data_IF_741634698214
#
_entry.id   IF_741634698214
#
_cell.length_a   1.000
_cell.length_b   1.000
_cell.length_c   1.000
_cell.angle_alpha   90.00
_cell.angle_beta   90.00
_cell.angle_gamma   90.00
#
_symmetry.space_group_name_H-M   'P 1'
#
loop_
_entity.id
_entity.type
_entity.pdbx_description
1 polymer ?
#
# COMPACT_ATOMS: atom_id res chain seq x y z
N UNK A 1 17.59 3.27 -41.84
CA UNK A 1 16.31 3.17 -40.70
C UNK A 1 16.53 1.51 -40.24
N UNK A 2 17.33 1.36 -39.02
CA UNK A 2 18.09 0.09 -38.03
C UNK A 2 17.38 -0.62 -38.07
N UNK A 3 17.79 -1.84 -38.07
CA UNK A 3 17.10 -3.12 -37.88
C UNK A 3 17.21 -3.51 -36.40
N UNK A 4 17.49 -2.66 -35.66
CA UNK A 4 18.06 -2.69 -33.97
C UNK A 4 16.70 -1.99 -33.76
N UNK A 5 16.00 -0.90 -34.43
CA UNK A 5 14.56 0.42 -34.21
C UNK A 5 13.26 -0.94 -34.06
N UNK A 6 13.61 -1.73 -35.39
CA UNK A 6 12.40 -2.71 -35.50
C UNK A 6 12.29 -3.73 -34.15
N UNK A 7 13.27 -4.28 -33.70
CA UNK A 7 13.16 -5.17 -32.68
C UNK A 7 13.20 -4.82 -30.92
N UNK A 8 12.97 -3.31 -30.93
CA UNK A 8 12.56 -2.89 -29.98
C UNK A 8 11.25 -2.82 -30.35
N UNK A 9 10.57 -2.21 -31.37
CA UNK A 9 9.48 -2.02 -31.46
C UNK A 9 8.38 -2.94 -31.45
N UNK A 10 8.99 -4.61 -31.95
CA UNK A 10 7.95 -5.60 -31.36
C UNK A 10 8.19 -6.48 -30.08
N UNK A 11 9.11 -6.27 -29.58
CA UNK A 11 9.36 -6.90 -27.88
C UNK A 11 8.37 -6.10 -27.32
N UNK A 12 8.24 -4.56 -27.43
CA UNK A 12 7.40 -3.76 -26.53
C UNK A 12 5.95 -3.99 -26.92
N UNK A 13 5.28 -4.71 -28.15
CA UNK A 13 3.82 -5.13 -28.61
C UNK A 13 3.33 -6.41 -28.32
N UNK A 14 4.69 -7.52 -27.99
CA UNK A 14 4.41 -8.84 -27.61
C UNK A 14 3.44 -8.80 -26.31
N UNK A 15 2.40 -9.61 -25.22
CA UNK A 15 2.06 -9.21 -24.60
C UNK A 15 1.60 -7.62 -23.56
N UNK A 16 1.46 -6.84 -24.36
CA UNK A 16 1.06 -5.62 -23.76
C UNK A 16 -0.41 -5.55 -23.36
N UNK A 17 -0.64 -4.88 -22.01
CA UNK A 17 -1.55 -4.55 -21.70
C UNK A 17 -2.54 -3.60 -21.12
N UNK A 18 -3.51 -3.02 -20.66
CA UNK A 18 -3.84 -1.75 -20.02
C UNK A 18 -4.05 -2.42 -18.48
N UNK A 19 -4.59 -1.49 -17.43
CA UNK A 19 -4.47 -1.74 -15.78
C UNK A 19 -6.19 -0.70 -15.86
N UNK A 20 -6.86 -1.29 -14.93
CA UNK A 20 -7.99 -0.46 -14.43
C UNK A 20 -7.66 -0.59 -12.97
N UNK A 21 -7.54 0.84 -12.17
CA UNK A 21 -7.25 0.58 -11.00
C UNK A 21 -8.20 1.21 -9.98
N UNK A 22 -9.19 0.36 -9.57
CA UNK A 22 -10.27 1.28 -8.91
C UNK A 22 -10.55 1.72 -7.57
N UNK A 23 -10.01 2.69 -6.88
CA UNK A 23 -11.01 2.83 -5.23
C UNK A 23 -11.95 2.85 -5.48
N UNK A 24 -12.48 1.47 -4.71
CA UNK A 24 -14.01 1.02 -4.73
C UNK A 24 -14.83 1.60 -3.49
N UNK A 25 -13.83 2.04 -2.42
CA UNK A 25 -14.79 3.16 -1.53
C UNK A 25 -15.61 4.03 -1.82
N UNK A 26 -15.27 4.85 -3.16
CA UNK A 26 -15.99 6.06 -3.67
C UNK A 26 -16.32 5.48 -4.79
N UNK A 27 -15.32 5.22 -5.93
CA UNK A 27 -16.23 4.58 -6.96
C UNK A 27 -16.94 3.18 -7.24
N UNK A 28 -18.32 3.77 -7.16
CA UNK A 28 -19.24 2.64 -6.49
C UNK A 28 -19.84 1.94 -8.18
N UNK A 29 -20.10 1.17 -8.80
CA UNK A 29 -20.72 0.75 -9.44
C UNK A 29 -22.49 0.79 -9.27
N UNK A 30 -22.87 0.95 -10.34
CA UNK A 30 -24.44 1.52 -10.86
C UNK A 30 -24.96 0.44 -10.02
N UNK A 31 -26.37 1.13 -9.90
CA UNK A 31 -27.01 0.27 -8.61
C UNK A 31 -27.85 -1.07 -9.52
N UNK A 32 -28.21 -1.08 -10.61
CA UNK A 32 -28.25 -2.19 -11.92
C UNK A 32 -27.97 -3.40 -11.21
N UNK A 33 -25.98 -2.86 -11.22
CA UNK A 33 -25.61 -4.45 -11.00
C UNK A 33 -25.67 -4.85 -9.62
N UNK A 34 -25.53 -4.01 -8.68
CA UNK A 34 -25.55 -3.80 -7.37
C UNK A 34 -26.86 -4.91 -6.77
N UNK A 35 -27.96 -4.47 -7.44
CA UNK A 35 -29.10 -4.94 -6.68
C UNK A 35 -29.67 -6.45 -7.10
N UNK A 36 -28.70 -6.97 -8.13
CA UNK A 36 -28.72 -8.49 -8.09
C UNK A 36 -26.84 -8.80 -8.34
N UNK A 37 -26.76 -9.10 -6.89
CA UNK A 37 -24.92 -8.93 -7.21
C UNK A 37 -24.51 -10.36 -7.79
N UNK A 38 -25.02 -11.04 -7.87
CA UNK A 38 -24.99 -12.17 -8.82
C UNK A 38 -24.58 -12.56 -9.86
N UNK A 39 -25.51 -12.00 -10.68
CA UNK A 39 -25.98 -11.82 -12.49
C UNK A 39 -25.03 -10.35 -12.40
N UNK A 40 -25.23 -9.36 -11.27
CA UNK A 40 -24.98 -7.92 -11.85
C UNK A 40 -23.12 -7.73 -11.52
N UNK A 41 -22.72 -8.65 -10.60
CA UNK A 41 -21.28 -8.71 -10.93
C UNK A 41 -20.64 -9.28 -12.09
N UNK A 42 -21.26 -10.59 -13.10
CA UNK A 42 -20.64 -10.57 -13.79
C UNK A 42 -21.01 -10.14 -15.17
N UNK A 43 -22.30 -8.90 -15.20
CA UNK A 43 -22.18 -8.41 -16.13
C UNK A 43 -21.43 -6.84 -16.27
N UNK A 44 -21.12 -6.50 -14.57
CA UNK A 44 -20.40 -5.22 -14.69
C UNK A 44 -19.01 -5.56 -14.94
N UNK A 45 -18.56 -6.85 -14.68
CA UNK A 45 -17.00 -7.20 -15.18
C UNK A 45 -17.00 -7.26 -16.48
N UNK A 46 -18.04 -7.87 -17.61
CA UNK A 46 -18.01 -7.78 -18.83
C UNK A 46 -18.33 -6.15 -19.20
N UNK A 47 -19.10 -5.43 -18.58
CA UNK A 47 -19.48 -4.18 -19.51
C UNK A 47 -18.13 -3.37 -18.94
N UNK A 48 -17.57 -3.34 -17.64
CA UNK A 48 -16.13 -2.59 -17.36
C UNK A 48 -14.98 -2.82 -18.65
N UNK A 49 -14.72 -4.24 -19.39
CA UNK A 49 -14.33 -4.41 -20.20
C UNK A 49 -14.20 -4.11 -21.81
N UNK A 50 -15.66 -4.12 -21.83
CA UNK A 50 -15.93 -3.80 -22.97
C UNK A 50 -15.68 -2.17 -23.03
N UNK A 51 -16.25 -1.74 -21.83
CA UNK A 51 -15.92 -0.14 -22.07
C UNK A 51 -14.89 0.26 -22.32
N UNK A 52 -13.53 0.01 -21.62
CA UNK A 52 -12.09 -0.19 -21.81
C UNK A 52 -11.53 -0.59 -23.16
N UNK A 53 -12.17 -1.80 -23.86
CA UNK A 53 -11.72 -2.29 -25.30
C UNK A 53 -12.45 -0.88 -26.04
N UNK A 54 -13.58 -0.82 -26.27
CA UNK A 54 -14.10 0.69 -26.95
C UNK A 54 -13.12 1.81 -26.84
N UNK A 55 -12.91 2.09 -25.88
CA UNK A 55 -11.89 3.79 -25.33
C UNK A 55 -10.65 3.64 -26.30
N UNK A 56 -9.85 1.95 -25.95
CA UNK A 56 -8.64 1.48 -26.84
C UNK A 56 -8.52 1.47 -28.36
N UNK A 57 -9.78 1.15 -28.88
CA UNK A 57 -10.20 1.24 -30.29
C UNK A 57 -10.02 2.43 -30.84
N UNK A 58 -10.63 3.63 -30.24
CA UNK A 58 -11.11 4.56 -30.55
C UNK A 58 -9.52 5.94 -30.70
N UNK A 59 -8.67 5.59 -29.40
CA UNK A 59 -7.72 6.20 -29.34
C UNK A 59 -6.21 5.45 -29.84
N UNK A 60 -6.99 4.08 -30.23
CA UNK A 60 -5.41 3.35 -31.03
C UNK A 60 -5.82 2.32 -31.96
N UNK A 61 -6.14 2.72 -32.62
CA UNK A 61 -6.73 1.61 -34.01
C UNK A 61 -6.15 0.33 -34.14
N UNK A 62 -4.61 0.64 -34.05
CA UNK A 62 -4.02 -0.77 -34.12
C UNK A 62 -3.62 -1.62 -33.18
N UNK A 63 -4.25 -1.64 -32.14
CA UNK A 63 -4.56 -2.44 -30.65
C UNK A 63 -5.78 -3.44 -30.46
N UNK A 64 -5.45 -4.82 -31.14
CA UNK A 64 -6.56 -5.17 -30.85
C UNK A 64 -6.34 -6.42 -29.99
N UNK A 65 -7.20 -7.14 -29.55
CA UNK A 65 -7.76 -7.54 -28.54
C UNK A 65 -6.26 -7.29 -27.34
N UNK A 66 -6.52 -6.18 -27.15
CA UNK A 66 -5.17 -5.44 -25.80
C UNK A 66 -6.04 -6.24 -24.42
N UNK A 67 -4.88 -6.97 -23.65
CA UNK A 67 -5.22 -7.61 -22.68
C UNK A 67 -6.08 -6.17 -21.54
N UNK A 68 -6.97 -6.33 -20.70
CA UNK A 68 -7.34 -5.31 -19.81
C UNK A 68 -7.35 -6.52 -19.00
N UNK A 69 -6.71 -5.50 -17.34
CA UNK A 69 -6.51 -6.03 -15.78
C UNK A 69 -7.29 -5.42 -15.09
N UNK A 70 -7.89 -5.41 -14.09
CA UNK A 70 -9.01 -4.76 -13.21
C UNK A 70 -8.40 -5.15 -11.91
N UNK A 71 -8.32 -4.42 -11.31
CA UNK A 71 -7.96 -4.05 -10.01
C UNK A 71 -8.84 -2.81 -9.38
N UNK A 72 -9.52 -3.97 -8.42
CA UNK A 72 -10.73 -2.98 -7.52
C UNK A 72 -10.51 -3.46 -5.88
N UNK A 73 -10.09 -1.78 -5.20
CA UNK A 73 -10.15 -2.43 -3.94
C UNK A 73 -11.11 -1.39 -2.92
N UNK A 74 -11.51 -2.31 -2.59
CA UNK A 74 -12.77 -1.86 -0.91
C UNK A 74 -12.49 -2.42 0.12
N UNK A 75 -13.01 -1.83 1.23
CA UNK A 75 -13.57 -2.34 2.35
C UNK A 75 -15.21 -2.79 1.82
N UNK A 76 -15.09 -3.96 2.18
CA UNK A 76 -16.24 -4.73 2.05
C UNK A 76 -17.32 -4.56 3.11
N UNK A 77 -17.09 -4.51 4.45
CA UNK A 77 -17.61 -3.80 5.36
C UNK A 77 -18.34 -2.25 5.44
N UNK A 78 -17.36 -1.65 4.57
CA UNK A 78 -17.67 0.03 4.50
C UNK A 78 -18.88 0.49 3.36
N UNK A 79 -18.18 -0.40 2.36
CA UNK A 79 -18.96 -0.40 0.96
C UNK A 79 -20.40 -1.10 1.66
N UNK A 80 -20.22 -2.27 1.82
CA UNK A 80 -21.54 -3.04 2.50
C UNK A 80 -22.77 -2.11 3.10
N UNK A 81 -22.12 -1.52 3.87
CA UNK A 81 -23.05 -0.75 5.61
C UNK A 81 -23.83 0.58 4.09
N UNK A 82 -22.85 1.03 3.36
CA UNK A 82 -23.03 2.33 2.66
C UNK A 82 -24.45 1.43 2.07
N UNK A 83 -23.86 0.96 0.98
CA UNK A 83 -24.66 0.66 0.04
C UNK A 83 -25.81 0.06 0.59
N UNK A 84 -26.17 -0.34 1.88
CA UNK A 84 -27.42 -0.97 2.36
C UNK A 84 -28.32 0.32 3.03
N UNK A 85 -27.18 1.05 3.83
CA UNK A 85 -28.28 2.43 4.41
C UNK A 85 -28.69 2.98 3.01
N UNK A 86 -28.48 3.05 1.87
CA UNK A 86 -28.83 4.23 0.72
C UNK A 86 -29.62 3.05 0.25
N UNK A 87 -29.81 1.76 0.82
CA UNK A 87 -31.55 1.10 -0.40
C UNK A 87 -31.00 0.54 -1.37
N UNK A 88 -30.16 0.88 -1.65
CA UNK A 88 -28.93 -0.21 -3.12
C UNK A 88 -28.88 -1.67 -2.95
N UNK A 89 -28.80 -2.16 -1.86
CA UNK A 89 -28.05 -3.79 -1.63
C UNK A 89 -29.67 -4.08 -0.52
N UNK A 90 -29.91 -5.37 -0.06
CA UNK A 90 -30.72 -5.92 1.19
C UNK A 90 -29.69 -6.27 1.95
N UNK A 91 -28.67 -6.55 2.05
CA UNK A 91 -27.61 -7.33 3.10
C UNK A 91 -26.56 -6.47 2.33
N UNK A 92 -25.70 -6.17 4.12
CA UNK A 92 -24.31 -5.94 3.82
C UNK A 92 -23.47 -6.74 3.14
N UNK A 93 -23.46 -8.27 3.13
CA UNK A 93 -22.60 -9.56 2.82
C UNK A 93 -23.00 -9.71 0.87
N UNK A 94 -24.45 -8.75 0.31
CA UNK A 94 -24.43 -8.50 -0.89
C UNK A 94 -23.08 -8.29 -1.73
N UNK A 95 -22.38 -7.23 -1.38
CA UNK A 95 -20.92 -6.83 -1.96
C UNK A 95 -20.23 -7.73 -1.93
N UNK A 96 -20.21 -9.10 -1.19
CA UNK A 96 -19.35 -9.97 -1.25
C UNK A 96 -19.29 -11.39 -2.41
N UNK A 97 -21.32 -11.42 -2.71
CA UNK A 97 -21.07 -11.68 -3.74
C UNK A 97 -20.83 -11.19 -5.03
N UNK A 98 -21.21 -10.12 -4.82
CA UNK A 98 -21.11 -9.42 -6.03
C UNK A 98 -19.51 -9.27 -6.52
N UNK A 99 -18.84 -9.02 -5.09
CA UNK A 99 -17.33 -9.02 -5.71
C UNK A 99 -16.75 -10.67 -5.85
N UNK A 100 -17.48 -11.83 -5.40
CA UNK A 100 -16.96 -12.69 -6.28
C UNK A 100 -17.48 -13.37 -7.70
N UNK A 101 -18.60 -12.78 -8.15
CA UNK A 101 -19.08 -12.72 -9.33
C UNK A 101 -18.39 -12.25 -10.45
N UNK A 102 -17.87 -10.74 -10.09
CA UNK A 102 -17.23 -9.90 -10.63
C UNK A 102 -15.74 -10.65 -10.83
N UNK A 103 -15.23 -11.11 -10.32
CA UNK A 103 -13.87 -11.67 -10.35
C UNK A 103 -13.98 -12.89 -10.72
N UNK A 104 -14.68 -13.84 -10.66
CA UNK A 104 -14.88 -14.82 -11.35
C UNK A 104 -15.31 -14.93 -13.32
N UNK A 105 -16.33 -14.01 -13.41
CA UNK A 105 -16.53 -13.29 -14.60
C UNK A 105 -15.40 -13.49 -15.63
N UNK A 106 -13.98 -12.51 -15.27
CA UNK A 106 -12.97 -12.45 -15.65
C UNK A 106 -11.71 -12.92 -15.03
N UNK A 107 -10.62 -13.40 -15.58
CA UNK A 107 -9.61 -14.20 -14.89
C UNK A 107 -8.57 -13.34 -14.52
N UNK A 108 -8.33 -12.11 -15.00
CA UNK A 108 -7.84 -10.95 -14.55
C UNK A 108 -8.22 -10.09 -14.20
N UNK A 109 -10.01 -10.00 -13.47
CA UNK A 109 -10.48 -9.06 -12.96
C UNK A 109 -10.18 -9.37 -11.34
N UNK A 110 -9.99 -8.60 -10.38
CA UNK A 110 -10.24 -8.86 -8.71
C UNK A 110 -10.76 -7.74 -8.51
N UNK A 111 -11.79 -8.39 -7.77
CA UNK A 111 -12.36 -7.53 -6.29
C UNK A 111 -11.61 -7.63 -4.76
N UNK A 112 -10.46 -6.94 -4.70
CA UNK A 112 -10.27 -7.27 -3.79
C UNK A 112 -10.53 -7.03 -2.21
N UNK A 113 -11.19 -7.45 -1.12
CA UNK A 113 -11.73 -6.73 0.06
C UNK A 113 -10.63 -6.48 1.15
N UNK A 114 -10.23 -4.67 0.98
CA UNK A 114 -8.72 -4.69 1.79
C UNK A 114 -9.07 -4.95 3.29
N UNK A 115 -10.38 -5.28 4.16
CA UNK A 115 -10.77 -5.07 5.49
C UNK A 115 -10.77 -4.10 5.95
N UNK A 116 -11.15 -3.88 7.55
CA UNK A 116 -10.94 -2.57 7.93
C UNK A 116 -10.31 -1.82 8.24
N UNK A 117 -10.06 -0.65 8.41
CA UNK A 117 -9.20 0.36 8.22
C UNK A 117 -9.46 1.70 7.45
N UNK A 118 -8.87 3.45 7.90
CA UNK A 118 -9.11 4.16 7.07
C UNK A 118 -7.67 3.96 6.51
N UNK A 119 -7.35 4.52 4.68
CA UNK A 119 -6.34 4.31 4.11
C UNK A 119 -6.14 3.05 3.42
N UNK A 120 -6.60 1.76 3.36
CA UNK A 120 -6.30 0.56 3.19
C UNK A 120 -6.54 0.27 1.32
N UNK A 121 -7.48 0.73 1.05
CA UNK A 121 -7.94 0.88 -0.28
C UNK A 121 -7.26 1.76 -1.21
N UNK A 122 -6.43 3.23 -0.44
CA UNK A 122 -5.75 3.90 -0.91
C UNK A 122 -4.42 3.75 -1.08
N UNK A 123 -3.52 3.05 0.28
CA UNK A 123 -2.55 2.35 -0.03
C UNK A 123 -2.48 1.56 -1.03
N UNK A 124 -3.36 0.50 -1.68
CA UNK A 124 -3.33 -0.65 -2.53
C UNK A 124 -3.47 0.23 -4.19
N UNK A 125 -4.11 1.12 -4.14
CA UNK A 125 -3.94 2.15 -5.14
C UNK A 125 -2.89 2.71 -5.51
N UNK A 126 -2.49 3.59 -4.72
CA UNK A 126 -1.26 4.13 -4.93
C UNK A 126 -0.13 3.13 -5.37
N UNK A 127 0.35 1.97 -4.28
CA UNK A 127 1.06 0.89 -5.28
C UNK A 127 1.28 0.26 -6.27
N UNK A 128 -0.35 0.21 -6.90
CA UNK A 128 -0.56 -0.52 -7.57
C UNK A 128 -0.25 0.47 -8.94
N UNK A 129 -0.42 1.77 -8.62
CA UNK A 129 0.08 2.80 -9.84
C UNK A 129 1.43 3.02 -9.85
N UNK A 130 2.02 3.21 -8.89
CA UNK A 130 3.20 3.43 -9.16
C UNK A 130 4.09 2.27 -9.78
N UNK A 131 3.31 0.47 -9.49
CA UNK A 131 3.62 -0.50 -10.26
C UNK A 131 3.97 -0.85 -11.91
N UNK A 132 2.18 -0.30 -11.94
CA UNK A 132 2.16 -0.63 -13.32
C UNK A 132 2.82 0.68 -14.61
N UNK A 133 2.85 2.06 -13.71
CA UNK A 133 3.97 2.82 -14.40
C UNK A 133 5.33 2.48 -14.68
N UNK A 134 5.91 1.91 -13.88
CA UNK A 134 6.75 0.98 -13.99
C UNK A 134 7.27 0.09 -14.81
N UNK A 135 6.50 -0.67 -15.50
CA UNK A 135 6.19 -1.44 -16.09
C UNK A 135 6.08 -1.15 -18.10
N UNK A 136 6.83 -1.26 -18.56
CA UNK A 136 6.59 -0.94 -19.85
C UNK A 136 5.91 -1.49 -20.77
N UNK A 137 5.08 -2.71 -20.30
CA UNK A 137 4.28 -3.51 -20.78
C UNK A 137 2.96 -2.85 -20.88
N UNK A 138 2.69 -2.38 -19.79
CA UNK A 138 1.04 -1.31 -19.77
C UNK A 138 1.14 -0.38 -20.27
N UNK A 139 0.13 -0.65 -21.05
CA UNK A 139 0.70 0.93 -22.28
C UNK A 139 -0.85 1.71 -21.50
N UNK A 140 -1.58 1.52 -20.64
CA UNK A 140 -2.52 2.62 -20.19
C UNK A 140 -2.66 2.61 -19.24
N UNK A 141 -3.15 3.11 -18.14
CA UNK A 141 -3.39 2.90 -16.67
C UNK A 141 -5.07 4.45 -16.27
N UNK A 142 -6.07 3.43 -16.41
CA UNK A 142 -7.49 3.80 -16.21
C UNK A 142 -7.76 3.95 -14.44
N UNK A 143 -7.16 4.97 -14.39
CA UNK A 143 -7.28 5.50 -12.64
C UNK A 143 -8.73 6.17 -12.05
N UNK A 144 -9.17 5.06 -11.53
CA UNK A 144 -10.64 5.24 -11.14
C UNK A 144 -10.71 5.79 -9.22
N UNK A 145 -10.24 6.89 -9.01
CA UNK A 145 -10.09 7.31 -7.63
C UNK A 145 -10.53 8.68 -7.77
N UNK A 146 -11.03 9.71 -8.51
CA UNK A 146 -10.90 10.98 -8.69
C UNK A 146 -11.93 11.59 -7.40
N UNK A 147 -12.25 10.86 -6.60
CA UNK A 147 -13.20 11.34 -5.57
C UNK A 147 -12.45 11.54 -4.32
N UNK A 148 -11.13 11.41 -4.48
CA UNK A 148 -10.07 11.43 -3.47
C UNK A 148 -9.03 12.53 -3.59
N UNK A 149 -9.09 13.65 -3.09
CA UNK A 149 -8.43 14.98 -3.32
C UNK A 149 -6.66 14.12 -3.14
N UNK A 150 -6.27 13.18 -2.54
CA UNK A 150 -5.31 12.79 -1.67
C UNK A 150 -4.74 11.69 -2.49
N UNK A 151 -5.27 11.72 -3.73
CA UNK A 151 -4.38 10.80 -5.19
C UNK A 151 -3.58 11.79 -5.90
N UNK A 152 -4.31 13.41 -5.85
CA UNK A 152 -3.61 14.49 -6.69
C UNK A 152 -2.16 14.97 -6.39
N UNK A 153 -1.59 14.05 -4.98
CA UNK A 153 -0.05 14.25 -5.09
C UNK A 153 0.99 13.51 -5.39
N UNK A 154 -0.18 12.05 -5.22
CA UNK A 154 0.78 11.04 -6.26
C UNK A 154 0.84 10.98 -7.99
N UNK A 155 -0.32 10.90 -8.25
CA UNK A 155 -0.11 11.78 -9.77
C UNK A 155 0.22 12.70 -10.65
N UNK A 156 0.66 13.78 -9.61
CA UNK A 156 1.59 14.73 -9.94
C UNK A 156 2.72 14.63 -10.14
N UNK A 157 3.28 13.29 -9.14
CA UNK A 157 4.91 13.27 -9.01
C UNK A 157 5.16 12.85 -10.71
N UNK A 158 4.09 11.95 -11.21
CA UNK A 158 3.95 11.53 -12.28
C UNK A 158 3.97 11.66 -13.44
N UNK A 159 3.25 12.65 -13.33
CA UNK A 159 2.80 13.90 -14.94
C UNK A 159 4.28 14.18 -15.50
N UNK A 160 5.22 14.73 -14.45
CA UNK A 160 6.74 15.40 -14.90
C UNK A 160 7.17 14.51 -15.45
N UNK A 161 7.23 13.13 -15.91
CA UNK A 161 7.46 12.49 -16.84
C UNK A 161 6.69 12.34 -18.00
N UNK A 162 7.11 12.58 -19.62
CA UNK A 162 6.14 12.39 -20.53
C UNK A 162 5.27 11.58 -21.07
N UNK A 163 6.69 9.75 -20.95
CA UNK A 163 6.19 8.77 -21.00
C UNK A 163 5.29 8.29 -19.94
N UNK A 164 5.08 9.00 -18.60
CA UNK A 164 3.63 8.18 -18.06
C UNK A 164 2.90 9.01 -17.49
N UNK A 165 2.81 10.38 -18.06
CA UNK A 165 1.77 11.59 -18.09
C UNK A 165 0.85 10.60 -19.34
N UNK A 166 1.52 10.20 -20.59
CA UNK A 166 0.68 9.73 -21.67
C UNK A 166 0.10 8.16 -21.56
N UNK A 167 0.64 7.82 -20.24
CA UNK A 167 -0.13 6.34 -20.16
C UNK A 167 -1.76 6.53 -19.21
N UNK A 168 -1.68 7.88 -18.38
CA UNK A 168 -2.75 7.92 -17.55
C UNK A 168 -4.04 7.78 -17.71
N UNK A 169 -4.99 7.75 -17.81
CA UNK A 169 -5.96 8.26 -17.91
C UNK A 169 -7.22 8.25 -16.43
N UNK A 170 -7.77 9.77 -15.87
CA UNK A 170 -8.53 9.37 -14.90
C UNK A 170 -10.18 8.45 -15.71
N UNK A 171 -10.49 8.20 -14.58
CA UNK A 171 -11.83 8.08 -14.81
C UNK A 171 -12.79 8.71 -13.53
N UNK A 172 -13.47 9.72 -14.14
CA UNK A 172 -14.85 10.57 -13.31
C UNK A 172 -16.06 9.62 -13.40
N UNK A 173 -16.23 9.22 -12.36
CA UNK A 173 -17.36 8.76 -11.78
C UNK A 173 -17.69 9.44 -11.21
N UNK A 174 -18.37 9.83 -10.16
CA UNK A 174 -19.13 11.01 -9.62
C UNK A 174 -18.14 12.64 -9.58
N UNK A 175 -18.39 13.99 -9.77
CA UNK A 175 -17.63 14.68 -10.66
C UNK A 175 -16.26 14.94 -9.63
N UNK A 176 -15.50 15.07 -10.29
CA UNK A 176 -13.86 14.66 -9.68
C UNK A 176 -13.63 16.12 -8.68
N UNK A 177 -12.78 15.82 -8.12
CA UNK A 177 -12.26 16.90 -6.75
C UNK A 177 -11.67 18.23 -7.60
N UNK A 178 -11.68 19.02 -7.74
CA UNK A 178 -11.36 19.98 -7.97
C UNK A 178 -10.21 20.13 -8.35
N UNK A 179 -9.28 19.81 -8.17
CA UNK A 179 -7.56 19.80 -7.95
C UNK A 179 -7.27 18.82 -9.01
N UNK A 180 -8.02 17.81 -10.17
CA UNK A 180 -7.66 16.66 -10.81
C UNK A 180 -7.55 17.46 -12.02
N UNK A 181 -7.79 18.72 -12.42
CA UNK A 181 -8.21 19.48 -12.98
C UNK A 181 -6.87 20.01 -13.40
N UNK A 182 -6.20 20.23 -12.01
CA UNK A 182 -4.51 20.92 -12.64
C UNK A 182 -3.44 19.96 -12.78
N UNK A 183 -3.78 18.61 -13.52
CA UNK A 183 -2.87 17.68 -13.68
C UNK A 183 -2.42 17.55 -15.31
N UNK A 184 -3.59 18.12 -15.93
CA UNK A 184 -3.46 18.50 -17.38
C UNK A 184 -3.68 16.59 -17.95
N UNK A 185 -4.78 15.86 -16.82
CA UNK A 185 -4.33 14.32 -17.78
C UNK A 185 -6.22 14.22 -18.54
N UNK A 186 -5.89 13.49 -19.18
CA UNK A 186 -7.17 13.25 -20.07
C UNK A 186 -7.93 12.28 -18.99
N UNK A 187 -9.57 13.12 -19.01
CA UNK A 187 -10.50 12.95 -18.50
C UNK A 187 -11.98 12.00 -19.18
N UNK A 188 -11.70 10.74 -18.32
CA UNK A 188 -13.33 9.93 -19.16
C UNK A 188 -14.30 9.31 -18.24
N UNK A 189 -15.34 9.12 -19.10
CA UNK A 189 -16.49 8.66 -17.31
C UNK A 189 -17.20 7.43 -18.60
N UNK A 190 -16.85 6.45 -18.02
CA UNK A 190 -17.93 4.93 -17.73
C UNK A 190 -19.00 5.26 -17.64
N UNK A 191 -19.68 5.83 -17.62
CA UNK A 191 -21.48 6.02 -17.27
C UNK A 191 -22.07 4.60 -17.42
N UNK A 192 -22.16 3.81 -17.79
CA UNK A 192 -22.54 2.09 -18.10
C UNK A 192 -22.05 1.65 -17.15
N UNK A 193 -20.81 1.71 -16.65
CA UNK A 193 -20.12 0.90 -15.06
C UNK A 193 -20.28 1.37 -14.34
N UNK A 194 -19.83 2.61 -13.80
CA UNK A 194 -20.17 3.20 -12.78
C UNK A 194 -21.50 4.59 -12.57
N UNK A 195 -21.39 4.63 -11.10
CA UNK A 195 -22.74 6.25 -10.80
C UNK A 195 -21.74 7.08 -11.09
N UNK A 196 -22.84 8.22 -11.69
CA UNK A 196 -22.36 9.57 -12.05
C UNK A 196 -22.81 10.29 -10.52
N UNK A 197 -23.89 9.93 -9.88
CA UNK A 197 -23.88 10.34 -8.56
C UNK A 197 -23.76 9.86 -7.45
N UNK A 198 -23.15 10.61 -6.39
CA UNK A 198 -22.87 10.55 -4.93
C UNK A 198 -23.98 10.02 -4.39
N UNK A 199 -23.80 9.50 -3.08
CA UNK A 199 -24.78 9.55 -2.42
C UNK A 199 -24.79 10.18 -1.14
N UNK A 200 -26.11 10.15 -1.11
CA UNK A 200 -27.10 11.22 -0.43
C UNK A 200 -26.13 12.08 1.38
N UNK A 201 -25.53 11.04 1.77
CA UNK A 201 -25.38 10.77 3.01
C UNK A 201 -23.48 11.21 2.87
N UNK A 202 -22.94 11.11 1.38
CA UNK A 202 -21.24 11.49 1.00
C UNK A 202 -21.62 13.05 0.63
N UNK A 203 -22.79 13.50 0.15
CA UNK A 203 -22.82 15.31 -0.28
C UNK A 203 -22.58 16.12 1.13
N UNK A 204 -23.50 14.96 2.48
CA UNK A 204 -23.36 16.04 3.63
C UNK A 204 -21.71 16.36 4.02
N UNK A 205 -21.26 15.13 3.95
CA UNK A 205 -19.73 15.68 4.40
C UNK A 205 -18.89 16.33 3.82
N UNK A 206 -19.49 17.18 2.82
CA UNK A 206 -18.33 17.74 2.16
C UNK A 206 -19.10 19.53 2.88
N UNK A 207 -19.63 19.50 3.64
CA UNK A 207 -21.11 20.70 3.70
C UNK A 207 -20.80 21.13 4.81
N UNK A 208 -19.38 20.24 5.48
CA UNK A 208 -19.59 20.41 6.59
C UNK A 208 -17.71 21.24 7.12
N UNK A 209 -17.96 22.48 6.08
CA UNK A 209 -16.75 23.79 6.46
C UNK A 209 -17.13 25.10 7.25
N UNK A 210 -16.51 24.68 8.41
CA UNK A 210 -16.06 25.95 9.24
C UNK A 210 -17.03 26.90 9.64
N UNK A 211 -17.66 26.88 10.94
CA UNK A 211 -17.51 28.10 11.56
C UNK A 211 -16.81 28.53 13.26
N UNK A 212 -16.12 28.21 13.43
CA UNK A 212 -15.17 28.40 14.62
C UNK A 212 -14.81 29.96 15.12
N UNK A 213 -15.76 30.82 15.55
CA UNK A 213 -15.44 32.31 15.68
C UNK A 213 -14.78 32.48 16.62
N UNK A 214 -13.59 32.86 16.20
CA UNK A 214 -12.46 33.27 17.29
C UNK A 214 -12.91 34.65 18.17
N UNK A 215 -12.86 34.82 18.97
CA UNK A 215 -12.60 36.37 19.73
C UNK A 215 -11.49 36.02 20.00
N UNK A 216 -10.78 37.70 19.60
CA UNK A 216 -9.51 38.09 19.88
C UNK A 216 -9.14 38.57 20.42
N UNK A 217 -8.22 38.31 21.39
CA UNK A 217 -7.47 39.82 22.64
C UNK A 217 -6.14 39.75 22.02
N UNK A 218 -6.01 40.42 21.33
CA UNK A 218 -4.39 40.91 21.16
C UNK A 218 -3.85 41.07 22.47
N UNK A 219 -1.97 40.59 22.07
CA UNK A 219 -1.22 41.22 22.57
C UNK A 219 0.09 40.37 22.02
N UNK A 220 0.92 41.54 20.73
CA UNK A 220 2.29 41.00 19.91
C UNK A 220 3.48 41.80 21.02
N UNK A 221 4.55 41.42 20.64
CA UNK A 221 5.25 41.49 19.99
C UNK A 221 6.50 40.01 19.52
N UNK A 222 7.79 39.44 18.77
CA UNK A 222 8.17 40.02 18.10
C UNK A 222 8.66 39.06 17.01
N UNK A 223 8.54 38.47 15.76
CA UNK A 223 9.03 38.39 14.27
C UNK A 223 10.59 37.67 14.29
N UNK A 224 11.63 36.84 13.29
CA UNK A 224 11.20 36.39 11.88
C UNK A 224 11.39 35.16 11.46
N UNK A 225 10.49 34.27 10.84
CA UNK A 225 11.32 33.73 9.43
C UNK A 225 11.55 32.06 9.64
N UNK A 226 10.75 31.40 8.33
CA UNK A 226 10.52 30.46 7.55
C UNK A 226 11.30 29.10 8.08
N UNK A 227 10.38 27.89 7.64
CA UNK A 227 11.03 26.68 7.45
C UNK A 227 10.49 25.96 5.72
N UNK A 228 10.91 26.10 4.79
CA UNK A 228 10.89 25.18 3.81
C UNK A 228 11.10 23.33 4.17
N UNK A 229 9.92 23.09 3.77
CA UNK A 229 9.99 21.43 3.82
C UNK A 229 11.38 21.01 2.73
N UNK A 230 11.90 19.92 3.37
CA UNK A 230 12.32 18.72 1.99
C UNK A 230 11.50 17.31 2.13
N UNK A 231 10.94 16.59 1.45
CA UNK A 231 11.32 15.53 0.74
C UNK A 231 11.81 14.36 2.26
N UNK A 232 10.87 13.05 2.06
CA UNK A 232 11.80 12.16 2.14
C UNK A 232 11.23 10.79 0.85
N UNK A 233 11.95 10.07 0.50
CA UNK A 233 12.83 9.22 -0.28
C UNK A 233 12.08 7.92 -0.30
N UNK A 234 11.86 7.15 -1.35
CA UNK A 234 11.52 5.37 -0.79
C UNK A 234 12.41 4.61 -2.40
N UNK A 235 12.76 3.76 -1.73
CA UNK A 235 13.19 2.95 -2.91
C UNK A 235 13.38 1.42 -2.26
N UNK A 236 13.64 0.26 -2.33
CA UNK A 236 14.00 -0.34 -3.97
C UNK A 236 12.89 -1.85 -4.47
N UNK A 237 12.90 -1.89 -5.01
CA UNK A 237 13.30 -2.62 -6.79
C UNK A 237 13.07 -3.92 -7.15
N UNK A 238 12.33 -4.17 -8.32
CA UNK A 238 12.88 -5.55 -9.34
C UNK A 238 13.42 -5.41 -9.94
N UNK A 239 13.93 -6.12 -10.84
CA UNK A 239 15.20 -5.78 -11.99
C UNK A 239 14.74 -6.78 -13.32
N UNK A 240 15.24 -6.10 -14.41
CA UNK A 240 14.76 -7.22 -15.47
C UNK A 240 14.92 -6.25 -16.58
N UNK A 241 16.32 -5.83 -17.38
CA UNK A 241 16.18 -5.24 -18.93
C UNK A 241 17.38 -4.48 -19.13
N UNK A 242 18.66 -4.76 -20.32
CA UNK A 242 19.60 -4.33 -20.34
C UNK A 242 19.75 -3.05 -20.74
N UNK A 243 20.75 -2.63 -20.09
CA UNK A 243 21.40 -1.39 -21.03
C UNK A 243 22.78 -1.44 -20.52
N UNK A 244 24.00 -1.47 -20.99
CA UNK A 244 25.17 -0.87 -20.33
C UNK A 244 25.23 0.56 -19.79
N UNK A 245 24.84 0.78 -18.78
CA UNK A 245 24.96 1.71 -18.22
C UNK A 245 26.77 1.36 -17.54
N UNK A 246 27.42 2.39 -17.83
CA UNK A 246 28.62 2.24 -17.12
C UNK A 246 28.17 2.68 -15.37
N UNK A 247 28.07 1.40 -14.90
CA UNK A 247 28.40 1.44 -13.92
C UNK A 247 29.21 2.39 -12.58
N UNK A 248 29.35 3.05 -12.88
CA UNK A 248 30.57 4.20 -11.65
C UNK A 248 30.02 3.36 -10.31
N UNK A 249 30.61 2.18 -9.91
CA UNK A 249 30.66 1.53 -8.97
C UNK A 249 30.43 2.27 -7.58
N UNK A 250 30.38 3.40 -7.35
CA UNK A 250 30.84 3.87 -6.33
C UNK A 250 29.98 4.92 -5.98
N UNK A 251 28.50 5.33 -5.92
CA UNK A 251 27.68 6.22 -5.22
C UNK A 251 26.92 5.17 -4.21
N UNK A 252 26.91 4.96 -3.15
CA UNK A 252 26.28 4.53 -2.16
C UNK A 252 24.53 4.94 -2.40
N UNK A 253 23.50 4.04 -2.45
CA UNK A 253 22.32 4.64 -1.86
C UNK A 253 22.27 5.23 -0.75
N UNK A 254 21.71 6.69 -1.02
CA UNK A 254 21.75 7.41 -0.04
C UNK A 254 20.45 6.60 0.64
N UNK A 255 20.70 5.93 1.78
CA UNK A 255 19.49 5.03 2.48
C UNK A 255 19.26 6.52 4.04
N UNK A 256 17.94 6.32 3.75
CA UNK A 256 16.92 6.77 4.60
C UNK A 256 17.40 6.46 6.32
N UNK A 257 17.55 7.50 6.72
CA UNK A 257 18.22 7.51 7.79
C UNK A 257 17.20 6.45 8.86
N UNK A 258 18.11 5.76 9.83
CA UNK A 258 17.80 4.72 10.95
C UNK A 258 16.96 5.63 11.42
N UNK A 259 15.53 5.39 11.86
CA UNK A 259 14.57 5.96 12.96
C UNK A 259 14.05 4.83 14.12
N UNK A 260 14.12 5.93 15.61
CA UNK A 260 13.21 5.09 16.49
C UNK A 260 12.20 5.90 16.94
N UNK A 261 10.81 4.84 16.83
CA UNK A 261 10.26 5.43 17.31
C UNK A 261 9.39 5.00 18.91
N UNK A 262 9.30 6.18 19.49
CA UNK A 262 8.86 6.37 20.73
C UNK A 262 7.99 6.86 21.51
N UNK A 263 7.03 6.20 22.24
CA UNK A 263 5.85 6.75 22.85
C UNK A 263 6.59 7.97 24.18
N UNK A 264 5.27 8.31 24.43
CA UNK A 264 5.28 9.41 25.99
C UNK A 264 6.11 9.39 27.05
N UNK A 265 6.86 7.56 27.51
CA UNK A 265 7.73 7.49 28.06
C UNK A 265 8.90 6.78 27.73
N UNK A 266 8.99 7.89 26.54
CA UNK A 266 10.50 7.37 25.49
C UNK A 266 10.71 5.57 25.28
N UNK A 267 9.91 4.92 25.86
CA UNK A 267 9.68 3.27 25.17
C UNK A 267 9.78 3.50 23.68
N UNK A 268 10.01 2.35 23.09
CA UNK A 268 10.76 2.34 22.14
C UNK A 268 9.34 1.12 21.63
N UNK A 269 8.59 2.12 20.75
CA UNK A 269 7.60 1.54 19.63
C UNK A 269 7.70 0.72 18.55
N UNK A 270 8.05 -0.89 17.99
CA UNK A 270 8.23 -1.73 17.06
C UNK A 270 7.19 -1.29 16.15
N UNK A 271 7.56 -1.35 14.89
CA UNK A 271 6.91 -1.40 13.50
C UNK A 271 5.62 -2.34 13.76
N UNK A 272 4.55 -2.20 13.51
CA UNK A 272 3.55 -3.27 13.30
C UNK A 272 4.16 -4.70 12.70
N UNK A 273 3.72 -5.69 12.72
CA UNK A 273 4.20 -6.86 12.27
C UNK A 273 2.88 -7.41 11.92
N UNK A 274 2.36 -7.95 10.67
CA UNK A 274 1.24 -8.50 10.33
C UNK A 274 2.00 -9.40 10.18
N UNK A 275 0.79 -10.65 11.08
CA UNK A 275 1.10 -11.95 10.93
C UNK A 275 0.88 -12.62 9.29
N UNK A 276 2.34 -13.01 9.16
CA UNK A 276 1.92 -13.62 7.39
C UNK A 276 0.80 -14.97 7.21
N UNK A 277 -0.44 -14.13 6.58
CA UNK A 277 -1.32 -15.29 6.49
C UNK A 277 -0.71 -15.76 5.01
N UNK A 278 0.38 -16.16 4.11
CA UNK A 278 0.38 -16.37 3.08
C UNK A 278 0.55 -17.86 3.21
N UNK A 279 -0.74 -18.78 3.44
CA UNK A 279 -0.06 -20.32 3.31
C UNK A 279 1.03 -21.06 2.98
N UNK A 280 1.52 -20.36 2.40
CA UNK A 280 2.67 -21.10 1.42
C UNK A 280 4.21 -20.91 2.39
N UNK A 281 4.32 -19.65 2.16
CA UNK A 281 5.40 -19.32 2.79
C UNK A 281 5.80 -19.90 4.28
N UNK A 282 4.94 -19.93 4.98
CA UNK A 282 5.12 -20.50 6.41
C UNK A 282 4.94 -22.54 6.46
N UNK A 283 4.47 -22.57 5.31
CA UNK A 283 4.80 -24.16 5.45
C UNK A 283 6.49 -24.27 4.77
N UNK A 284 6.20 -23.68 3.76
CA UNK A 284 7.85 -23.86 3.05
C UNK A 284 9.19 -23.13 4.10
N UNK A 285 8.70 -22.17 4.78
CA UNK A 285 9.87 -21.93 6.04
C UNK A 285 9.72 -22.91 6.91
N UNK A 286 8.68 -23.64 7.28
CA UNK A 286 8.73 -24.73 8.77
C UNK A 286 9.36 -25.81 8.13
N UNK A 287 9.37 -26.04 6.14
CA UNK A 287 10.06 -27.33 5.88
C UNK A 287 11.61 -27.22 6.19
N UNK A 288 12.05 -26.27 5.86
CA UNK A 288 13.42 -25.91 5.68
C UNK A 288 14.19 -25.53 6.82
N UNK A 289 13.17 -24.92 8.05
CA UNK A 289 13.63 -24.96 9.86
C UNK A 289 13.39 -26.71 10.08
N UNK A 290 12.41 -27.33 9.85
CA UNK A 290 12.39 -28.59 10.50
C UNK A 290 13.98 -29.33 9.78
N UNK A 291 14.34 -29.38 8.43
CA UNK A 291 15.10 -29.95 8.21
C UNK A 291 16.63 -29.76 8.74
N UNK A 292 17.12 -28.29 9.34
CA UNK A 292 18.12 -27.61 9.93
C UNK A 292 18.58 -28.07 11.53
N UNK A 293 16.93 -28.66 11.75
CA UNK A 293 16.48 -29.01 13.19
C UNK A 293 17.98 -29.82 13.89
N UNK A 294 18.57 -29.16 15.22
CA UNK A 294 17.91 -28.49 16.16
C UNK A 294 18.74 -26.97 15.75
N UNK A 295 19.18 -26.75 14.60
CA UNK A 295 20.07 -25.24 14.36
C UNK A 295 19.27 -24.47 13.80
N UNK A 296 19.00 -23.05 14.54
CA UNK A 296 18.11 -22.39 14.55
C UNK A 296 18.93 -21.53 12.54
N UNK A 297 17.82 -20.63 12.35
CA UNK A 297 17.92 -19.89 11.21
C UNK A 297 18.82 -18.54 12.23
N UNK A 298 19.68 -18.19 11.43
CA UNK A 298 20.63 -16.61 12.16
C UNK A 298 19.47 -15.51 11.86
N UNK A 299 19.45 -14.82 12.64
CA UNK A 299 18.44 -13.52 13.35
C UNK A 299 19.52 -12.61 12.54
N UNK A 300 20.82 -11.88 12.53
CA UNK A 300 21.81 -11.59 12.38
C UNK A 300 22.02 -11.70 10.54
N UNK A 301 22.11 -12.89 10.04
CA UNK A 301 22.19 -13.25 8.67
C UNK A 301 21.04 -12.36 7.92
N UNK A 302 19.65 -13.14 8.09
CA UNK A 302 18.58 -13.03 7.77
C UNK A 302 18.04 -12.01 8.03
N UNK A 303 17.98 -10.83 8.67
CA UNK A 303 17.16 -9.77 9.47
C UNK A 303 17.88 -8.85 9.07
N UNK A 304 19.19 -8.50 9.22
CA UNK A 304 20.48 -7.09 9.45
C UNK A 304 21.11 -7.55 7.99
N UNK A 305 21.11 -8.54 7.50
CA UNK A 305 22.05 -8.69 6.17
C UNK A 305 23.52 -8.98 6.55
N UNK A 306 23.67 -9.33 7.79
CA UNK A 306 25.37 -9.71 8.03
C UNK A 306 25.30 -10.33 9.67
N UNK A 307 26.12 -11.48 9.44
CA UNK A 307 26.30 -12.08 11.04
C UNK A 307 28.06 -11.64 11.22
N UNK A 308 28.35 -10.82 12.55
CA UNK A 308 29.55 -10.44 12.53
C UNK A 308 30.43 -11.30 13.73
N UNK A 309 29.65 -12.92 13.73
CA UNK A 309 30.32 -13.81 14.09
C UNK A 309 31.14 -14.82 13.36
N UNK A 310 32.40 -14.86 13.29
CA UNK A 310 33.77 -15.43 12.61
C UNK A 310 33.03 -17.10 12.58
N UNK A 311 32.59 -18.01 13.82
CA UNK A 311 31.85 -19.65 13.75
C UNK A 311 30.27 -19.07 14.57
N UNK A 312 29.38 -18.88 13.77
CA UNK A 312 28.31 -18.72 13.72
C UNK A 312 27.43 -19.98 14.08
N UNK A 313 27.38 -20.43 15.07
CA UNK A 313 26.32 -21.68 15.25
C UNK A 313 25.02 -22.00 15.31
N UNK A 314 24.47 -20.70 14.02
CA UNK A 314 23.41 -20.96 13.36
C UNK A 314 23.24 -21.23 11.97
N UNK A 315 22.21 -21.47 11.32
CA UNK A 315 22.15 -21.60 9.85
C UNK A 315 22.31 -20.04 8.92
N UNK A 316 23.31 -20.79 8.10
CA UNK A 316 23.23 -18.84 6.99
C UNK A 316 23.44 -19.81 5.44
N UNK A 317 23.51 -21.29 5.49
CA UNK A 317 23.46 -21.80 4.23
C UNK A 317 22.33 -22.02 3.71
N UNK A 318 21.44 -21.89 4.03
CA UNK A 318 19.55 -21.90 3.33
C UNK A 318 19.16 -20.97 2.69
N UNK A 319 18.52 -20.53 1.77
CA UNK A 319 18.09 -18.99 1.11
C UNK A 319 16.83 -19.31 1.56
N UNK A 320 16.47 -18.00 2.12
CA UNK A 320 14.64 -18.30 2.02
C UNK A 320 14.51 -17.17 1.39
N UNK A 321 12.79 -17.42 0.78
CA UNK A 321 12.37 -16.33 -0.04
C UNK A 321 11.90 -14.71 0.76
N UNK A 322 12.16 -13.75 0.39
CA UNK A 322 11.17 -12.82 0.76
C UNK A 322 9.74 -12.80 1.62
N UNK A 323 9.34 -14.06 1.24
CA UNK A 323 7.85 -14.48 2.43
C UNK A 323 8.67 -15.23 3.02
N UNK A 324 9.34 -16.13 3.35
CA UNK A 324 10.66 -16.69 4.63
C UNK A 324 10.73 -16.09 5.31
N UNK A 325 11.29 -14.61 4.74
CA UNK A 325 12.10 -13.61 5.65
C UNK A 325 11.28 -13.13 6.37
N UNK A 326 10.19 -12.45 5.73
CA UNK A 326 9.02 -12.25 6.89
C UNK A 326 8.40 -12.93 7.70
N UNK A 327 8.26 -14.02 7.50
CA UNK A 327 7.80 -15.28 8.44
C UNK A 327 9.06 -15.20 9.82
N UNK A 328 10.21 -15.18 9.08
CA UNK A 328 11.41 -15.43 10.32
C UNK A 328 11.37 -13.94 11.39
N UNK A 329 11.25 -13.33 10.07
CA UNK A 329 11.12 -11.51 10.90
C UNK A 329 10.02 -11.50 12.19
N UNK A 330 8.53 -11.97 11.80
CA UNK A 330 7.50 -12.03 12.82
C UNK A 330 8.13 -13.34 13.73
N UNK A 331 8.76 -14.05 13.48
CA UNK A 331 9.36 -15.48 14.63
C UNK A 331 9.86 -14.63 15.69
N UNK A 332 11.28 -14.07 15.25
CA UNK A 332 11.90 -12.82 15.87
C UNK A 332 11.57 -11.95 16.24
N UNK A 333 10.52 -11.41 16.17
CA UNK A 333 9.46 -10.30 17.04
C UNK A 333 8.66 -10.91 17.54
N UNK A 334 8.69 -12.03 18.27
CA UNK A 334 7.74 -12.56 19.48
C UNK A 334 8.99 -13.58 20.40
N UNK A 335 10.27 -12.61 20.22
CA UNK A 335 11.33 -12.67 21.01
C UNK A 335 11.46 -11.43 21.93
N UNK A 336 11.45 -11.53 23.08
CA UNK A 336 11.44 -10.17 23.83
C UNK A 336 12.87 -9.62 23.72
N UNK A 337 13.21 -8.05 23.44
CA UNK A 337 15.07 -7.96 23.51
C UNK A 337 15.62 -7.48 24.93
N UNK A 338 16.84 -8.34 24.58
CA UNK A 338 17.25 -8.20 26.09
C UNK A 338 17.55 -6.23 26.48
N UNK A 339 17.57 -5.69 26.02
CA UNK A 339 17.54 -4.24 26.09
C UNK A 339 16.23 -3.78 26.43
N UNK A 340 15.51 -4.70 26.30
CA UNK A 340 13.42 -3.88 26.18
C UNK A 340 13.20 -2.78 25.65
N UNK A 341 12.27 -2.26 26.28
CA UNK A 341 11.55 -0.64 25.84
C UNK A 341 12.90 0.71 25.41
N UNK A 342 13.55 0.68 26.17
CA UNK A 342 14.67 1.05 26.10
C UNK A 342 16.31 1.25 25.04
N UNK A 343 15.91 0.17 24.75
CA UNK A 343 16.49 -0.39 23.50
C UNK A 343 17.06 1.05 22.18
N UNK A 344 17.96 1.22 22.28
CA UNK A 344 18.14 2.26 20.98
C UNK A 344 18.90 1.60 19.63
N UNK A 345 18.90 0.41 19.52
CA UNK A 345 19.60 -0.38 18.51
C UNK A 345 19.09 -0.32 17.07
N UNK A 346 18.74 0.63 16.12
CA UNK A 346 18.39 0.29 15.02
C UNK A 346 18.48 -0.81 14.25
N UNK A 347 19.10 -1.94 14.09
CA UNK A 347 18.90 -3.54 13.71
C UNK A 347 18.54 -4.06 14.74
N UNK A 348 17.82 -4.09 15.80
CA UNK A 348 17.39 -4.86 16.63
C UNK A 348 16.52 -5.24 16.29
N UNK A 349 16.47 -7.06 15.83
CA UNK A 349 15.55 -7.59 15.42
C UNK A 349 14.25 -8.40 16.10
N UNK A 350 14.47 -7.68 17.79
CA UNK A 350 13.84 -8.38 18.53
C UNK A 350 12.47 -7.28 19.05
N UNK A 351 11.32 -7.90 19.81
CA UNK A 351 10.19 -6.93 20.09
C UNK A 351 10.55 -6.28 21.64
N UNK A 352 10.15 -5.05 21.39
CA UNK A 352 10.34 -4.16 22.57
C UNK A 352 9.03 -3.87 23.41
N UNK A 353 8.14 -4.72 23.03
CA UNK A 353 6.63 -5.02 23.85
C UNK A 353 6.07 -5.77 22.93
N UNK A 354 4.88 -6.18 23.26
CA UNK A 354 3.91 -7.29 22.73
C UNK A 354 3.33 -7.00 21.50
N UNK A 355 3.93 -8.04 20.53
CA UNK A 355 2.90 -7.67 18.65
C UNK A 355 1.32 -7.27 18.89
N UNK A 356 0.81 -8.55 19.87
CA UNK A 356 -0.70 -8.72 20.41
C UNK A 356 -1.20 -7.15 20.91
N UNK A 357 -0.21 -6.41 21.89
CA UNK A 357 -0.69 -5.30 23.09
C UNK A 357 -1.57 -6.36 24.15
N UNK A 358 -2.47 -5.46 24.74
CA UNK A 358 -3.59 -6.12 25.12
C UNK A 358 -4.48 -6.98 24.84
N UNK A 359 -4.52 -7.67 23.56
CA UNK A 359 -5.57 -8.67 22.81
C UNK A 359 -4.88 -9.96 22.70
N UNK A 360 -3.29 -9.80 23.17
CA UNK A 360 -2.80 -10.87 23.36
C UNK A 360 -3.43 -12.68 24.62
N UNK A 361 -3.89 -13.32 23.71
CA UNK A 361 -4.43 -14.15 24.12
C UNK A 361 -3.68 -15.52 24.91
N UNK A 362 -2.04 -15.02 25.33
CA UNK A 362 -0.87 -16.13 25.56
C UNK A 362 -1.01 -15.87 27.00
N UNK A 363 -1.55 -17.26 27.50
CA UNK A 363 -1.01 -17.42 29.30
C UNK A 363 0.03 -17.30 29.64
N UNK A 364 1.50 -17.92 28.93
CA UNK A 364 2.33 -17.52 29.44
C UNK A 364 3.18 -16.69 28.18
N UNK A 365 2.95 -15.60 28.21
CA UNK A 365 3.34 -14.54 27.65
C UNK A 365 4.54 -14.18 28.09
N UNK A 366 5.91 -13.83 27.52
CA UNK A 366 6.88 -13.55 27.95
C UNK A 366 7.15 -12.06 28.10
N UNK A 367 5.68 -10.98 27.34
CA UNK A 367 5.61 -9.89 27.38
C UNK A 367 5.14 -9.43 28.93
N UNK A 368 4.45 -9.97 29.84
CA UNK A 368 3.29 -10.28 30.51
C UNK A 368 3.75 -9.92 32.00
N UNK A 369 5.17 -10.81 32.53
CA UNK A 369 5.56 -10.54 33.50
C UNK A 369 7.43 -10.05 33.24
N UNK A 370 7.43 -9.36 32.61
CA UNK A 370 8.89 -9.72 31.87
C UNK A 370 9.69 -8.30 32.95
N UNK A 371 10.87 -8.51 32.84
CA UNK A 371 11.87 -7.44 33.78
C UNK A 371 11.63 -6.18 33.92
N UNK A 372 10.55 -5.59 32.80
CA UNK A 372 10.48 -4.41 32.39
C UNK A 372 8.92 -4.41 32.49
N UNK A 373 8.28 -4.62 33.29
CA UNK A 373 7.30 -4.99 34.06
C UNK A 373 6.17 -6.09 32.58
N UNK A 374 5.07 -5.40 32.37
CA UNK A 374 3.62 -5.81 31.68
C UNK A 374 4.17 -4.52 30.14
N UNK A 375 4.43 -5.06 29.20
CA UNK A 375 4.79 -4.82 28.06
C UNK A 375 3.65 -5.20 27.14
N UNK A 376 2.10 -5.17 27.31
CA UNK A 376 1.01 -5.51 26.78
C UNK A 376 0.84 -4.07 26.69
N UNK A 377 1.41 -3.22 25.98
CA UNK A 377 1.11 -1.57 25.27
C UNK A 377 -0.54 -1.25 25.19
N UNK A 378 -1.42 -0.19 25.44
CA UNK A 378 -2.63 0.18 25.46
C UNK A 378 -2.28 0.52 24.39
N UNK A 379 -3.59 1.27 23.02
CA UNK A 379 -3.05 1.74 22.21
C UNK A 379 -2.81 3.50 22.43
N UNK A 380 -3.01 4.17 23.39
CA UNK A 380 -2.44 5.07 24.45
C UNK A 380 -1.13 5.17 24.54
N UNK A 381 -0.45 4.26 24.97
CA UNK A 381 1.24 3.85 24.64
C UNK A 381 1.68 3.28 23.47
N UNK A 382 0.62 2.87 22.29
CA UNK A 382 1.06 2.76 21.26
C UNK A 382 1.33 3.98 20.60
N UNK A 383 1.07 4.76 21.14
CA UNK A 383 0.67 6.52 20.33
C UNK A 383 2.54 6.63 19.86
N UNK A 384 2.91 7.12 18.91
CA UNK A 384 4.68 7.44 18.85
C UNK A 384 4.05 9.11 18.74
N UNK A 385 5.23 9.74 19.99
CA UNK A 385 5.24 10.84 20.36
C UNK A 385 6.59 11.34 19.80
N UNK A 386 7.46 10.52 19.71
CA UNK A 386 8.99 11.35 19.33
C UNK A 386 10.02 9.85 18.21
N UNK A 387 10.56 10.48 17.24
CA UNK A 387 10.98 9.98 16.60
C UNK A 387 13.17 10.55 16.76
N UNK A 388 13.51 9.31 16.98
CA UNK A 388 14.73 9.25 17.43
C UNK A 388 15.59 9.59 16.48
N UNK A 389 16.59 10.04 15.50
CA UNK A 389 17.66 9.90 14.33
C UNK A 389 18.71 9.47 14.91
N UNK A 390 19.70 8.88 14.07
CA UNK A 390 20.84 8.74 14.38
C UNK A 390 21.72 9.24 15.41
N UNK A 391 21.74 10.57 14.98
CA UNK A 391 22.64 11.76 15.77
C UNK A 391 22.10 11.95 17.46
N UNK A 392 20.64 11.92 17.29
CA UNK A 392 20.14 11.53 18.64
C UNK A 392 20.76 10.56 20.00
N UNK A 393 20.40 9.69 18.60
CA UNK A 393 20.79 8.12 20.02
C UNK A 393 22.57 8.24 20.36
N UNK A 394 23.18 8.90 19.21
CA UNK A 394 25.03 8.63 19.60
C UNK A 394 25.18 9.94 20.73
N UNK A 395 24.23 11.01 20.69
CA UNK A 395 25.43 12.35 21.58
C UNK A 395 24.56 12.08 22.97
N UNK A 396 23.72 11.11 23.75
CA UNK A 396 23.56 10.53 24.97
C UNK A 396 22.43 12.09 25.27
N UNK A 397 22.43 12.79 24.76
CA UNK A 397 21.52 13.68 25.25
C UNK A 397 19.85 13.38 25.73
N UNK A 398 19.96 12.61 26.82
CA UNK A 398 18.49 12.88 27.57
C UNK A 398 18.21 13.93 28.07
N UNK A 399 16.44 14.46 27.98
CA UNK A 399 16.11 15.11 29.08
C UNK A 399 15.00 13.89 29.65
#
# INVERSE_FOLDING_TARGET
MSIEGNAAHLVQTKDSFVVVLVDGDGAKFRDEFLRDPEKGGEEAATTLRKSIQEYMKKTSPHADETLVIARIFASFTDLGRSLRTEGVVNAENDISIFAEHFTNACAEFDFVNVGKGKENADYKVRKMLSYFLRNFQCRKIFFVGCHDAGYIHDLREHTRDVEAENRIVLVETTPAEPGFATLDLPIERFERVFRSTPFANETKRHSVSTSVRSEITSIFPTTPKSHHAPQMTRTYANVGGSHHVDIDLNKPDEQKPKSIRCNREFQRIDPTIREHRGVGDGLTYKKKKDSIHPRPFCNGFYLAGKCNKTDCAMEHNIELTPGEIAVHRFKARTGLCSSGPACRSYDCMLSHHCPFGQTCGKGACKFKASRWGDLHYSAAQLQIVQVLTNSEVETGLTM
#
